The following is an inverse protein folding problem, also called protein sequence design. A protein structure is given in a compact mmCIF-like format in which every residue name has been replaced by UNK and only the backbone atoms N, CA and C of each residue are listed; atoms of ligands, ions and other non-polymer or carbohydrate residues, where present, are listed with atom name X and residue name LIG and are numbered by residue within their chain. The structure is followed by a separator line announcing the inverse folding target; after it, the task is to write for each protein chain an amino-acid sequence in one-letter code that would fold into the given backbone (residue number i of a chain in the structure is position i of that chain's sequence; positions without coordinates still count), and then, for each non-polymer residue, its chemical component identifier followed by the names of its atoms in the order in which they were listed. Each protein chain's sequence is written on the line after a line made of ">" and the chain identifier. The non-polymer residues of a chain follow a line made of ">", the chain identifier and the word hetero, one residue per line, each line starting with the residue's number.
data_IF_038222366785
#
_entry.id   IF_038222366785
#
_cell.length_a   1.000
_cell.length_b   1.000
_cell.length_c   1.000
_cell.angle_alpha   90.00
_cell.angle_beta   90.00
_cell.angle_gamma   90.00
#
_symmetry.space_group_name_H-M   'P 1'
#
loop_
_entity.id
_entity.type
_entity.pdbx_description
1 polymer ?
#
# COMPACT_ATOMS: atom_id res chain seq x y z
N UNK A 1 26.40 13.72 -8.16
CA UNK A 1 25.71 12.91 -9.27
C UNK A 1 24.64 13.80 -8.59
N UNK A 2 24.14 15.10 -9.36
CA UNK A 2 23.10 15.69 -9.18
C UNK A 2 21.71 15.13 -10.17
N UNK A 3 21.10 14.17 -9.38
CA UNK A 3 19.98 13.89 -9.94
C UNK A 3 19.11 14.35 -10.45
N UNK A 4 18.76 15.13 -11.90
CA UNK A 4 17.99 15.21 -12.32
C UNK A 4 16.76 15.22 -12.28
N UNK A 5 16.13 16.28 -11.75
CA UNK A 5 14.36 15.31 -10.98
C UNK A 5 14.10 15.59 -12.64
N UNK A 6 13.25 14.41 -13.23
CA UNK A 6 12.15 14.51 -14.27
C UNK A 6 11.28 14.99 -13.87
N UNK A 7 10.51 15.85 -15.05
CA UNK A 7 9.91 16.52 -14.47
C UNK A 7 8.73 15.53 -15.11
N UNK A 8 7.76 15.99 -14.42
CA UNK A 8 6.57 14.70 -14.75
C UNK A 8 5.83 15.38 -16.21
N UNK A 9 5.16 14.52 -16.81
CA UNK A 9 4.49 14.72 -18.31
C UNK A 9 3.31 15.65 -17.88
N UNK A 10 3.05 16.85 -18.53
CA UNK A 10 2.06 18.08 -18.34
C UNK A 10 0.24 17.29 -17.74
N UNK A 11 -0.08 15.95 -18.16
CA UNK A 11 -1.00 15.90 -18.46
C UNK A 11 -1.38 14.56 -17.62
N UNK A 12 -0.17 14.09 -16.62
CA UNK A 12 -0.39 12.72 -15.65
C UNK A 12 -1.70 12.87 -14.67
N UNK A 13 -2.71 12.74 -15.48
CA UNK A 13 -4.08 12.26 -13.91
C UNK A 13 -3.99 11.18 -13.39
N UNK A 14 -3.20 10.85 -12.48
CA UNK A 14 -2.89 10.19 -11.47
C UNK A 14 -3.70 10.49 -10.00
N UNK A 15 -3.60 9.38 -9.62
CA UNK A 15 -3.77 9.12 -8.00
C UNK A 15 -2.97 8.15 -7.22
N UNK A 16 -2.18 8.89 -6.29
CA UNK A 16 -1.53 8.05 -5.43
C UNK A 16 -2.41 7.75 -3.91
N UNK A 17 -3.18 6.88 -3.78
CA UNK A 17 -4.02 6.19 -3.16
C UNK A 17 -3.02 5.04 -1.72
N UNK A 18 -1.60 5.85 -1.73
CA UNK A 18 -1.06 4.87 -0.16
C UNK A 18 0.03 6.06 -0.01
N UNK A 19 0.24 7.19 0.92
CA UNK A 19 0.53 7.83 1.52
C UNK A 19 0.77 8.09 2.94
N UNK A 20 1.51 8.47 3.85
CA UNK A 20 1.83 8.67 5.25
C UNK A 20 1.49 10.15 5.31
N UNK A 21 1.09 10.68 7.07
CA UNK A 21 1.84 11.56 7.30
C UNK A 21 2.06 11.50 8.88
N UNK A 22 2.12 12.78 9.44
CA UNK A 22 2.70 12.73 11.13
C UNK A 22 1.76 12.14 11.90
N UNK A 23 0.31 11.38 11.31
CA UNK A 23 0.22 10.71 12.16
C UNK A 23 0.46 9.33 12.25
N UNK A 24 1.54 8.76 11.17
CA UNK A 24 1.81 7.78 11.48
C UNK A 24 3.30 7.78 12.18
N UNK A 25 3.19 6.68 12.92
CA UNK A 25 4.15 6.19 13.70
C UNK A 25 5.71 6.54 13.52
N UNK A 26 6.10 6.44 12.18
CA UNK A 26 7.38 6.49 11.39
C UNK A 26 7.38 7.51 9.98
N UNK A 27 6.43 8.36 10.23
CA UNK A 27 5.67 9.39 9.26
C UNK A 27 6.08 10.70 10.49
N UNK A 28 7.05 11.76 9.69
CA UNK A 28 6.87 13.21 10.29
C UNK A 28 6.17 14.09 9.45
N UNK A 29 6.09 13.86 7.85
CA UNK A 29 5.38 14.64 7.19
C UNK A 29 3.80 15.17 7.41
N UNK A 30 3.98 16.70 7.10
CA UNK A 30 2.05 17.45 7.21
C UNK A 30 1.81 16.97 6.03
N UNK A 31 0.50 17.02 5.84
CA UNK A 31 -0.50 16.69 4.80
C UNK A 31 0.19 17.70 3.77
N UNK A 32 -0.06 18.96 4.68
CA UNK A 32 0.27 19.95 3.73
C UNK A 32 1.74 19.99 2.46
N UNK A 33 2.38 19.51 2.82
CA UNK A 33 3.79 19.65 2.40
C UNK A 33 3.56 18.01 1.44
N UNK A 34 3.08 16.93 1.70
CA UNK A 34 2.88 16.03 1.26
C UNK A 34 1.99 16.20 0.04
N UNK A 35 1.19 17.18 0.08
CA UNK A 35 0.20 18.08 -0.93
C UNK A 35 0.58 18.59 -1.70
N UNK A 36 1.92 18.99 -1.71
CA UNK A 36 2.93 20.43 -2.32
C UNK A 36 3.61 20.13 -2.89
N UNK A 37 4.00 18.37 -2.04
CA UNK A 37 4.98 17.74 -3.04
C UNK A 37 4.24 16.59 -4.29
N UNK A 38 2.91 16.41 -3.86
CA UNK A 38 1.98 15.72 -5.08
C UNK A 38 1.80 16.76 -6.52
N UNK A 39 1.65 17.95 -6.23
CA UNK A 39 1.07 18.68 -6.98
C UNK A 39 2.52 19.04 -7.86
N UNK A 40 3.83 18.79 -7.20
CA UNK A 40 4.78 19.31 -8.45
C UNK A 40 5.32 17.69 -9.05
N UNK A 41 4.72 16.68 -8.75
CA UNK A 41 4.82 15.63 -9.37
C UNK A 41 3.57 15.34 -10.56
N UNK A 42 2.37 16.01 -10.29
CA UNK A 42 1.35 16.73 -11.50
C UNK A 42 -0.09 15.42 -10.77
N UNK A 43 0.54 14.84 -9.55
CA UNK A 43 -1.11 13.91 -9.13
C UNK A 43 -2.44 15.01 -8.60
N UNK A 44 -2.98 14.69 -9.45
CA UNK A 44 -4.44 15.38 -9.32
C UNK A 44 -5.17 15.09 -7.95
N UNK A 45 -5.18 14.04 -7.16
CA UNK A 45 -5.46 13.32 -6.13
C UNK A 45 -4.72 12.56 -5.21
N UNK A 46 -4.91 12.46 -4.27
CA UNK A 46 -3.68 11.53 -3.41
C UNK A 46 -4.56 11.20 -1.95
N UNK A 47 -4.26 9.92 -1.82
CA UNK A 47 -4.88 9.53 -0.19
C UNK A 47 -3.77 9.83 0.93
N UNK A 48 -4.39 10.22 2.27
CA UNK A 48 -3.63 9.94 3.39
C UNK A 48 -3.95 8.85 3.99
N UNK A 49 -3.14 7.59 4.05
CA UNK A 49 -3.54 6.09 4.56
C UNK A 49 -2.76 5.79 5.77
N UNK A 50 -2.61 6.37 6.51
CA UNK A 50 -1.71 6.17 8.20
C UNK A 50 -2.28 4.93 8.65
N UNK A 51 -0.95 4.83 9.11
CA UNK A 51 -0.88 3.30 9.98
C UNK A 51 -1.91 3.10 11.40
N UNK A 52 -2.43 2.11 11.18
CA UNK A 52 -3.46 1.33 12.18
C UNK A 52 -2.96 0.16 12.18
N UNK A 53 -1.96 -0.07 12.82
CA UNK A 53 -1.77 -1.18 13.15
C UNK A 53 -2.07 -2.16 14.32
N UNK A 54 -3.25 -3.22 14.13
CA UNK A 54 -3.96 -3.63 15.23
C UNK A 54 -3.34 -4.25 16.36
N UNK A 55 -2.12 -5.16 15.80
CA UNK A 55 -0.87 -5.25 16.90
C UNK A 55 -0.67 -4.52 17.79
N UNK A 56 -0.64 -3.02 17.67
CA UNK A 56 -0.41 -2.22 18.54
C UNK A 56 -1.04 -1.56 19.30
N UNK A 57 -2.37 -1.82 19.40
CA UNK A 57 -4.08 -1.18 19.82
C UNK A 57 -3.61 -0.99 21.67
N UNK A 58 -2.95 -2.51 21.94
CA UNK A 58 -2.41 -2.65 24.06
C UNK A 58 -1.47 -1.25 23.97
N UNK A 59 -0.84 -1.11 23.31
CA UNK A 59 0.95 -0.17 23.53
C UNK A 59 0.48 1.62 22.89
N UNK A 60 -0.59 1.78 21.94
CA UNK A 60 -0.51 2.55 21.30
C UNK A 60 -2.10 3.46 21.37
N UNK A 61 -2.12 4.39 21.05
CA UNK A 61 -3.77 5.04 20.69
C UNK A 61 -3.35 5.12 19.23
N UNK A 62 -4.23 4.20 18.92
CA UNK A 62 -3.91 3.91 17.17
C UNK A 62 -5.69 4.88 16.82
N UNK A 63 -6.51 5.27 17.05
CA UNK A 63 -7.40 5.70 16.66
C UNK A 63 -7.79 7.09 16.45
N UNK A 64 -7.11 7.80 17.94
CA UNK A 64 -6.80 9.40 17.30
C UNK A 64 -6.07 9.97 16.23
N UNK A 65 -5.31 9.65 16.19
CA UNK A 65 -4.35 9.74 14.83
C UNK A 65 -4.85 9.55 13.59
N UNK A 66 -5.70 8.39 13.44
CA UNK A 66 -6.45 8.48 12.04
C UNK A 66 -7.90 9.54 12.17
N UNK A 67 -8.37 9.89 12.85
CA UNK A 67 -9.72 10.52 13.05
C UNK A 67 -8.65 12.17 12.94
N UNK A 68 -7.78 12.63 13.48
CA UNK A 68 -7.25 13.84 12.81
C UNK A 68 -6.75 14.25 11.66
N UNK A 69 -6.36 12.65 11.18
CA UNK A 69 -5.39 13.46 9.86
C UNK A 69 -6.90 13.03 8.92
N UNK A 70 -7.80 12.29 9.20
CA UNK A 70 -9.08 13.15 8.25
C UNK A 70 -9.54 14.20 8.75
N UNK A 71 -9.50 14.75 9.26
CA UNK A 71 -10.10 15.85 9.74
C UNK A 71 -9.61 17.35 9.39
N UNK A 72 -7.99 16.72 9.30
CA UNK A 72 -6.62 17.69 8.62
C UNK A 72 -6.82 17.74 7.35
N UNK A 73 -7.29 16.70 6.56
CA UNK A 73 -7.44 16.69 5.40
C UNK A 73 -8.67 16.96 4.61
N UNK A 74 -9.99 16.94 5.31
CA UNK A 74 -11.04 17.46 5.06
C UNK A 74 -10.82 19.27 5.34
N UNK A 75 -9.96 19.72 6.13
CA UNK A 75 -9.73 20.97 6.36
C UNK A 75 -9.21 21.53 5.14
N UNK A 76 -7.76 20.79 5.14
CA UNK A 76 -6.84 21.25 3.85
C UNK A 76 -7.94 21.52 2.63
N UNK A 77 -8.87 20.51 2.23
CA UNK A 77 -9.46 20.86 0.89
C UNK A 77 -10.77 21.58 1.12
N UNK A 78 -11.02 22.05 2.12
CA UNK A 78 -11.90 23.30 2.41
C UNK A 78 -11.44 24.65 2.22
N UNK A 79 -10.06 24.77 2.68
CA UNK A 79 -9.10 26.34 2.61
C UNK A 79 -8.59 26.48 2.09
N UNK A 80 -8.35 25.11 0.61
CA UNK A 80 -7.62 26.01 -1.31
C UNK A 80 -8.42 24.72 -1.80
N UNK A 81 -9.24 24.53 -3.21
CA UNK A 81 -9.01 24.18 -3.97
C UNK A 81 -7.71 24.37 -5.14
N UNK A 82 -6.71 24.95 -5.20
CA UNK A 82 -5.55 24.81 -5.50
C UNK A 82 -5.27 23.26 -4.86
N UNK A 83 -4.53 22.88 -6.03
CA UNK A 83 -3.23 21.36 -5.90
C UNK A 83 -4.35 20.27 -6.01
N UNK A 84 -3.75 19.12 -5.19
CA UNK A 84 -4.48 17.91 -5.12
C UNK A 84 -5.61 17.50 -4.15
N UNK A 85 -6.57 17.19 -4.18
CA UNK A 85 -7.52 16.50 -3.52
C UNK A 85 -6.71 15.50 -2.70
N UNK A 86 -6.86 15.67 -1.16
CA UNK A 86 -6.37 14.74 -0.28
C UNK A 86 -7.90 14.01 -0.17
N UNK A 87 -7.65 12.95 0.21
CA UNK A 87 -8.41 11.70 0.38
C UNK A 87 -7.95 11.68 1.39
N UNK A 88 -9.55 11.17 2.71
CA UNK A 88 -9.28 10.27 4.01
C UNK A 88 -9.07 8.79 3.77
N UNK A 89 -8.09 8.40 4.48
CA UNK A 89 -8.10 6.82 4.49
C UNK A 89 -7.15 6.50 5.72
N UNK A 90 -7.10 5.25 5.70
CA UNK A 90 -6.32 4.33 6.87
C UNK A 90 -5.47 3.31 5.77
N UNK A 91 -4.65 2.79 6.70
CA UNK A 91 -3.85 1.24 6.25
C UNK A 91 -4.13 0.58 7.51
N UNK A 92 -4.67 -0.26 7.18
CA UNK A 92 -5.20 -1.36 8.30
C UNK A 92 -4.45 -2.20 8.40
N UNK A 93 -3.67 -2.84 9.37
CA UNK A 93 -2.71 -4.31 9.58
C UNK A 93 -3.61 -4.78 10.23
N UNK A 94 -3.37 -6.24 10.40
CA UNK A 94 -3.77 -7.40 10.91
C UNK A 94 -5.35 -7.70 11.19
N UNK A 95 -6.20 -6.54 11.28
CA UNK A 95 -7.43 -6.52 11.34
C UNK A 95 -8.14 -8.23 11.93
N UNK A 96 -7.61 -9.13 11.08
CA UNK A 96 -8.03 -10.44 11.75
C UNK A 96 -7.22 -10.93 12.82
N UNK A 97 -6.71 -10.39 13.88
CA UNK A 97 -5.90 -10.98 14.81
C UNK A 97 -6.63 -10.34 16.05
N UNK A 98 -7.53 -9.15 15.65
CA UNK A 98 -8.34 -8.20 16.56
C UNK A 98 -9.64 -7.82 16.05
N UNK A 99 -10.86 -8.61 15.75
CA UNK A 99 -11.34 -8.70 15.07
C UNK A 99 -12.61 -7.52 15.95
N UNK A 100 -13.07 -7.30 17.09
CA UNK A 100 -12.98 -6.33 18.14
C UNK A 100 -12.47 -4.68 18.27
N UNK A 101 -11.09 -4.81 17.72
CA UNK A 101 -10.56 -3.71 17.50
C UNK A 101 -11.17 -3.40 16.43
N UNK A 102 -10.60 -4.09 14.75
CA UNK A 102 -11.00 -4.06 14.04
C UNK A 102 -12.85 -3.31 13.67
N UNK A 103 -13.60 -4.34 14.22
CA UNK A 103 -15.07 -3.32 13.89
C UNK A 103 -15.22 -2.14 14.44
N UNK A 104 -14.52 -1.25 15.58
CA UNK A 104 -14.57 -0.28 15.93
C UNK A 104 -13.85 0.94 15.24
N UNK A 105 -12.93 0.44 13.50
CA UNK A 105 -12.69 1.19 12.89
C UNK A 105 -14.16 2.10 11.85
N UNK A 106 -14.66 1.46 11.79
CA UNK A 106 -15.76 1.66 10.77
C UNK A 106 -17.07 2.64 11.34
N UNK A 107 -16.47 3.30 12.67
CA UNK A 107 -17.10 4.77 13.13
C UNK A 107 -15.99 5.69 13.62
N UNK A 108 -14.53 5.43 13.40
CA UNK A 108 -13.61 6.53 13.70
C UNK A 108 -13.68 7.76 12.81
N UNK A 109 -14.25 7.61 11.47
CA UNK A 109 -14.28 8.82 10.32
C UNK A 109 -15.11 8.27 9.19
N UNK A 110 -15.38 9.16 8.48
CA UNK A 110 -15.90 9.52 7.23
C UNK A 110 -14.78 9.22 6.12
N UNK A 111 -13.94 7.81 5.91
CA UNK A 111 -13.28 7.51 4.76
C UNK A 111 -13.23 7.28 3.55
N UNK A 112 -13.01 7.90 2.56
CA UNK A 112 -12.61 7.64 1.24
C UNK A 112 -12.28 6.31 0.98
N UNK A 113 -11.18 5.90 1.69
CA UNK A 113 -10.15 4.27 1.20
C UNK A 113 -9.81 3.77 2.62
N UNK A 114 -9.83 2.45 2.48
CA UNK A 114 -9.69 1.84 3.53
C UNK A 114 -8.77 0.67 3.08
N UNK A 115 -7.33 0.68 3.33
CA UNK A 115 -5.92 -0.26 2.66
C UNK A 115 -5.98 -1.71 3.66
N UNK A 116 -5.84 -2.33 3.20
CA UNK A 116 -5.34 -3.77 4.10
C UNK A 116 -3.89 -4.06 3.62
N UNK A 117 -3.38 -4.97 4.93
CA UNK A 117 -2.05 -4.80 4.61
C UNK A 117 -1.63 -5.89 5.87
N UNK A 118 -0.57 -6.43 5.89
CA UNK A 118 -0.02 -7.83 6.76
C UNK A 118 1.51 -7.03 6.75
N UNK A 119 1.72 -6.56 7.91
CA UNK A 119 3.10 -6.07 8.10
C UNK A 119 3.49 -6.77 9.81
N UNK A 120 2.68 -7.98 10.03
CA UNK A 120 3.40 -8.75 11.25
C UNK A 120 3.08 -10.46 10.64
N UNK A 121 3.67 -11.24 10.13
CA UNK A 121 3.38 -12.39 9.81
C UNK A 121 3.36 -13.10 11.25
N UNK A 122 2.50 -14.49 11.43
CA UNK A 122 2.46 -15.15 12.48
C UNK A 122 3.08 -16.77 12.32
N UNK A 123 4.78 -16.52 12.75
CA UNK A 123 5.29 -17.49 12.14
C UNK A 123 6.45 -17.69 13.58
N UNK A 124 6.00 -19.13 13.97
CA UNK A 124 6.01 -19.74 14.91
C UNK A 124 6.03 -18.80 16.32
N UNK A 125 6.50 -18.30 17.15
CA UNK A 125 6.81 -16.86 18.34
C UNK A 125 6.70 -15.81 17.86
N UNK A 126 6.98 -15.27 16.51
CA UNK A 126 7.08 -13.94 15.94
C UNK A 126 5.85 -13.47 15.96
N UNK A 127 5.91 -12.35 16.09
CA UNK A 127 4.75 -11.46 16.57
C UNK A 127 5.34 -10.14 15.76
N UNK A 128 6.28 -10.23 15.61
CA UNK A 128 6.89 -9.16 15.23
C UNK A 128 7.16 -7.99 13.87
N UNK A 129 6.64 -6.96 13.50
CA UNK A 129 6.78 -6.38 12.59
C UNK A 129 8.09 -6.76 11.44
N UNK A 130 7.86 -7.06 10.19
CA UNK A 130 8.66 -7.56 9.61
C UNK A 130 10.23 -6.77 9.52
N UNK A 131 9.19 -5.50 9.82
CA UNK A 131 10.77 -4.39 9.68
C UNK A 131 11.70 -4.66 10.73
N UNK A 132 11.17 -5.26 11.74
CA UNK A 132 12.15 -5.27 12.54
C UNK A 132 12.19 -6.95 12.97
N UNK A 133 12.59 -7.55 12.17
CA UNK A 133 13.64 -9.21 12.14
C UNK A 133 14.14 -8.86 11.99
N UNK A 134 15.64 -9.56 12.49
CA UNK A 134 16.68 -10.15 11.83
C UNK A 134 16.89 -10.62 10.93
N UNK A 135 16.32 -10.91 9.60
CA UNK A 135 16.67 -11.89 8.95
C UNK A 135 17.86 -12.82 8.26
N UNK A 136 18.99 -12.02 8.48
CA UNK A 136 20.41 -12.81 8.27
C UNK A 136 20.38 -13.88 9.33
N UNK A 137 19.53 -13.99 10.26
CA UNK A 137 19.48 -14.95 11.57
C UNK A 137 18.89 -16.36 10.66
N UNK A 138 18.21 -16.46 10.22
CA UNK A 138 16.97 -17.59 9.42
C UNK A 138 18.13 -18.29 8.56
N UNK A 139 17.41 -19.41 8.32
CA UNK A 139 17.92 -20.43 7.22
C UNK A 139 17.09 -20.14 5.92
N UNK A 140 17.44 -20.52 4.96
CA UNK A 140 16.56 -20.50 3.84
C UNK A 140 15.38 -21.35 3.88
N UNK A 141 15.03 -22.34 4.94
CA UNK A 141 13.36 -22.95 5.23
C UNK A 141 13.11 -22.40 6.00
N UNK A 142 13.35 -21.30 7.00
CA UNK A 142 13.15 -20.61 7.63
C UNK A 142 12.41 -19.14 7.14
N UNK A 143 13.04 -18.84 6.14
CA UNK A 143 12.69 -17.68 5.49
C UNK A 143 11.36 -18.58 4.81
N UNK A 144 11.53 -19.25 3.92
CA UNK A 144 10.20 -19.98 3.30
C UNK A 144 9.00 -20.18 3.93
N UNK A 145 8.98 -20.49 5.15
CA UNK A 145 7.91 -20.73 6.29
C UNK A 145 7.42 -19.73 6.45
N UNK A 146 8.48 -18.52 6.97
CA UNK A 146 8.26 -17.67 6.80
C UNK A 146 7.17 -16.81 6.24
N UNK A 147 7.79 -17.19 5.08
CA UNK A 147 6.69 -16.34 3.63
C UNK A 147 5.12 -16.84 3.37
N UNK A 148 5.41 -18.18 3.70
CA UNK A 148 4.03 -18.70 3.38
C UNK A 148 3.61 -19.05 4.32
N UNK A 149 3.82 -18.53 6.05
CA UNK A 149 2.33 -17.86 6.97
C UNK A 149 2.46 -16.55 6.58
N UNK A 150 3.18 -15.53 6.21
CA UNK A 150 2.61 -14.39 5.23
C UNK A 150 1.97 -14.23 4.11
N UNK A 151 1.58 -15.14 3.34
CA UNK A 151 0.57 -14.89 2.59
C UNK A 151 -0.83 -16.40 2.82
N UNK A 152 -0.31 -16.98 4.04
CA UNK A 152 -1.67 -17.54 4.96
C UNK A 152 -2.35 -16.16 5.68
N UNK A 153 -1.49 -15.26 6.09
CA UNK A 153 -2.21 -14.37 6.92
C UNK A 153 -2.45 -13.22 6.05
N UNK A 154 -2.05 -12.90 4.63
CA UNK A 154 -3.10 -12.00 3.53
C UNK A 154 -4.12 -12.59 3.43
N UNK A 155 -4.43 -14.18 3.17
CA UNK A 155 -5.51 -14.74 2.76
C UNK A 155 -6.76 -14.70 3.79
N UNK A 156 -6.26 -14.85 5.44
CA UNK A 156 -7.01 -14.52 6.34
C UNK A 156 -7.74 -12.78 6.26
N UNK A 157 -6.28 -11.66 6.14
CA UNK A 157 -7.04 -10.87 6.12
C UNK A 157 -7.97 -10.72 5.27
N UNK A 158 -8.11 -11.07 3.81
CA UNK A 158 -8.98 -10.63 2.57
C UNK A 158 -10.28 -11.56 3.24
N UNK A 159 -10.15 -12.45 3.64
CA UNK A 159 -11.37 -13.42 4.21
C UNK A 159 -12.10 -12.58 5.07
N UNK A 160 -11.65 -12.16 5.95
CA UNK A 160 -11.96 -11.87 7.25
C UNK A 160 -12.42 -10.34 7.68
N UNK A 161 -12.05 -9.16 6.70
CA UNK A 161 -11.46 -8.14 6.87
C UNK A 161 -12.65 -7.50 5.52
N UNK A 162 -13.11 -5.80 5.64
CA UNK A 162 -13.82 -5.43 4.88
C UNK A 162 -12.62 -4.27 4.27
N UNK A 163 -11.75 -4.12 3.54
CA UNK A 163 -10.96 -3.31 2.80
C UNK A 163 -11.09 -3.00 1.42
N UNK A 164 -10.49 -1.93 0.81
CA UNK A 164 -10.64 -1.56 -0.82
C UNK A 164 -9.88 -1.74 -1.69
N UNK A 165 -8.51 -1.80 -0.88
CA UNK A 165 -7.39 -1.87 -1.44
C UNK A 165 -6.18 -2.90 -1.06
N UNK A 166 -5.72 -3.90 -1.15
CA UNK A 166 -4.89 -4.83 -0.79
C UNK A 166 -3.25 -4.44 -1.16
N UNK A 167 -2.57 -3.75 -0.17
CA UNK A 167 -1.50 -3.11 -0.17
C UNK A 167 -0.26 -3.66 -0.15
N UNK A 168 0.91 -3.39 -1.30
CA UNK A 168 2.24 -4.04 -1.49
C UNK A 168 2.50 -5.45 -1.21
N UNK A 169 1.48 -6.16 -1.70
CA UNK A 169 1.43 -7.77 -1.89
C UNK A 169 3.04 -7.86 -2.41
N UNK A 170 4.01 -8.65 -1.32
CA UNK A 170 5.28 -8.89 -1.20
C UNK A 170 6.08 -8.46 -0.14
N UNK A 171 5.34 -7.07 0.51
CA UNK A 171 6.67 -6.20 1.02
C UNK A 171 7.46 -6.67 1.87
N UNK A 172 7.30 -8.67 2.66
CA UNK A 172 8.87 -8.61 3.31
C UNK A 172 9.66 -8.78 2.06
N UNK A 173 9.88 -8.82 1.09
CA UNK A 173 10.96 -8.96 0.36
C UNK A 173 11.46 -7.61 0.46
N UNK A 174 11.34 -6.42 0.46
CA UNK A 174 11.84 -5.52 1.21
C UNK A 174 13.16 -5.50 1.63
N UNK A 175 12.57 -6.52 2.62
CA UNK A 175 13.76 -6.64 4.21
C UNK A 175 14.44 -8.11 3.64
N UNK A 176 13.90 -9.18 3.68
CA UNK A 176 14.85 -10.51 3.03
C UNK A 176 15.69 -10.17 2.38
N UNK A 177 15.29 -9.59 0.54
CA UNK A 177 16.07 -9.77 -0.28
C UNK A 177 16.83 -8.31 -0.39
N UNK A 178 16.19 -7.22 -0.05
CA UNK A 178 16.81 -5.79 -0.38
C UNK A 178 17.44 -5.39 0.79
N UNK A 179 17.57 -5.94 2.49
CA UNK A 179 18.17 -5.22 3.20
C UNK A 179 19.20 -6.16 3.86
N UNK A 180 18.67 -8.01 3.84
CA UNK A 180 19.61 -8.78 4.07
C UNK A 180 20.48 -9.60 3.10
N UNK A 181 19.47 -9.20 1.92
CA UNK A 181 20.25 -9.36 0.72
C UNK A 181 20.45 -10.94 0.49
N UNK A 182 18.99 -12.10 0.88
CA UNK A 182 18.45 -13.08 1.06
C UNK A 182 18.04 -13.74 -0.32
N UNK A 183 18.23 -14.37 -0.93
CA UNK A 183 18.10 -15.21 -2.36
C UNK A 183 16.48 -15.75 -2.00
N UNK A 184 15.86 -15.51 -2.66
CA UNK A 184 14.20 -16.01 -2.67
C UNK A 184 13.72 -16.17 -4.22
N UNK A 185 13.14 -17.92 -4.49
CA UNK A 185 12.21 -17.87 -5.37
C UNK A 185 11.01 -17.60 -5.00
N UNK A 186 10.11 -16.46 -5.60
CA UNK A 186 8.86 -16.07 -5.00
C UNK A 186 7.99 -16.99 -5.69
N UNK A 187 8.57 -17.27 -6.92
CA UNK A 187 7.72 -18.57 -7.95
C UNK A 187 7.40 -20.07 -7.19
N UNK A 188 8.22 -20.24 -6.18
CA UNK A 188 7.70 -21.41 -5.20
C UNK A 188 6.15 -21.36 -4.36
N UNK A 189 5.82 -19.92 -4.20
CA UNK A 189 4.61 -19.58 -3.53
C UNK A 189 3.64 -19.13 -4.55
N UNK A 190 3.71 -19.60 -6.06
CA UNK A 190 2.75 -19.32 -6.98
C UNK A 190 1.25 -19.73 -6.82
N UNK A 191 0.86 -20.76 -6.36
CA UNK A 191 -0.11 -21.59 -5.51
C UNK A 191 -1.16 -20.59 -4.43
N UNK A 192 -0.16 -19.81 -3.65
CA UNK A 192 -0.67 -19.15 -2.75
C UNK A 192 -0.92 -17.81 -3.34
N UNK A 193 -0.25 -17.48 -4.07
CA UNK A 193 -0.20 -15.85 -4.68
C UNK A 193 -1.68 -15.74 -5.42
N UNK A 194 -1.94 -16.97 -6.25
CA UNK A 194 -3.11 -17.49 -7.15
C UNK A 194 -4.26 -17.27 -6.55
N UNK A 195 -4.09 -17.96 -5.35
CA UNK A 195 -5.34 -17.80 -4.23
C UNK A 195 -5.36 -16.30 -3.50
N UNK A 196 -4.67 -15.92 -3.36
CA UNK A 196 -4.81 -14.43 -3.32
C UNK A 196 -5.71 -13.85 -3.93
N UNK A 197 -4.97 -13.74 -5.46
CA UNK A 197 -5.83 -12.66 -6.77
C UNK A 197 -6.96 -13.35 -7.20
N UNK A 198 -7.25 -14.54 -6.90
CA UNK A 198 -8.39 -15.01 -7.07
C UNK A 198 -9.35 -14.69 -5.99
N UNK A 199 -9.19 -14.73 -4.84
CA UNK A 199 -9.79 -13.73 -3.82
C UNK A 199 -10.04 -12.84 -3.80
N UNK A 200 -9.39 -11.77 -4.01
CA UNK A 200 -9.13 -9.98 -4.25
C UNK A 200 -10.21 -9.78 -5.55
N UNK A 201 -9.96 -10.54 -6.68
CA UNK A 201 -11.29 -10.25 -7.86
C UNK A 201 -12.02 -10.69 -7.68
N UNK A 202 -12.40 -11.73 -7.09
CA UNK A 202 -13.65 -12.32 -6.49
C UNK A 202 -14.31 -11.60 -5.38
N UNK A 203 -13.80 -11.16 -4.66
CA UNK A 203 -14.21 -9.65 -3.59
C UNK A 203 -14.24 -8.42 -4.21
N UNK A 204 -13.75 -8.21 -5.90
CA UNK A 204 -13.68 -7.22 -5.63
C UNK A 204 -12.47 -6.09 -5.16
N UNK A 205 -11.69 -6.44 -4.89
CA UNK A 205 -10.64 -5.84 -4.06
C UNK A 205 -9.91 -5.68 -5.05
N UNK A 206 -9.09 -3.75 -5.11
CA UNK A 206 -8.21 -3.45 -5.71
C UNK A 206 -6.63 -4.24 -5.40
N UNK A 207 -5.86 -4.40 -5.96
CA UNK A 207 -4.56 -4.81 -6.11
C UNK A 207 -3.77 -3.52 -5.96
N UNK A 208 -2.89 -3.47 -5.74
CA UNK A 208 -1.98 -2.05 -5.09
C UNK A 208 -0.62 -2.59 -6.35
N UNK A 209 -0.56 -1.97 -7.16
CA UNK A 209 0.92 -1.59 -7.55
C UNK A 209 2.02 -0.52 -6.65
N UNK A 210 2.47 -0.69 -5.68
CA UNK A 210 3.54 -0.22 -4.95
C UNK A 210 4.94 0.35 -5.23
N UNK A 211 5.15 1.79 -5.56
CA UNK A 211 6.19 1.37 -5.97
C UNK A 211 7.54 2.27 -5.11
N UNK A 212 7.29 2.10 -3.31
CA UNK A 212 8.46 2.22 -2.39
C UNK A 212 9.56 1.48 -2.61
N UNK A 213 9.85 0.23 -3.01
CA UNK A 213 10.57 -0.93 -3.42
C UNK A 213 11.61 -0.95 -4.56
N UNK A 214 10.73 -0.13 -5.38
CA UNK A 214 11.52 0.01 -6.65
C UNK A 214 13.26 0.12 -6.81
N UNK A 215 13.75 1.35 -5.91
CA UNK A 215 15.05 0.96 -5.89
C UNK A 215 15.95 0.48 -5.36
N UNK A 216 15.34 -0.60 -4.31
CA UNK A 216 15.78 -1.49 -3.49
C UNK A 216 15.96 -2.95 -4.16
N UNK A 217 14.79 -3.22 -4.61
CA UNK A 217 14.23 -4.65 -4.90
C UNK A 217 14.49 -4.66 -6.92
N UNK A 218 14.79 -3.30 -6.95
CA UNK A 218 14.36 -3.23 -9.08
C UNK A 218 13.24 -3.62 -9.79
N UNK A 219 12.62 -4.03 -8.57
CA UNK A 219 11.14 -4.42 -9.06
C UNK A 219 10.04 -3.73 -8.34
N UNK A 220 8.73 -3.69 -8.79
CA UNK A 220 7.45 -3.54 -7.63
C UNK A 220 6.98 -4.27 -6.52
N UNK A 221 6.11 -4.14 -5.32
CA UNK A 221 5.18 -4.83 -4.93
C UNK A 221 3.86 -5.03 -5.30
N UNK A 222 3.62 -6.43 -5.85
CA UNK A 222 4.04 -6.76 -6.06
C UNK A 222 5.17 -7.42 -7.14
N UNK A 223 5.71 -7.87 -7.52
CA UNK A 223 6.69 -7.73 -8.91
C UNK A 223 5.94 -7.79 -10.05
N UNK A 224 6.38 -7.36 -11.35
CA UNK A 224 6.03 -7.39 -12.56
C UNK A 224 5.36 -8.60 -13.16
N UNK A 225 5.97 -9.97 -12.67
CA UNK A 225 5.29 -11.13 -13.13
C UNK A 225 3.56 -11.31 -12.41
N UNK A 226 3.89 -10.86 -11.15
CA UNK A 226 2.20 -10.96 -10.41
C UNK A 226 1.26 -9.70 -10.88
N UNK A 227 1.70 -9.09 -11.40
CA UNK A 227 0.78 -8.04 -12.04
C UNK A 227 0.22 -8.78 -13.41
N UNK A 228 0.93 -9.40 -14.58
CA UNK A 228 0.63 -10.05 -15.62
C UNK A 228 -0.53 -10.88 -15.02
N UNK A 229 0.24 -12.20 -13.89
CA UNK A 229 -0.73 -12.52 -13.68
C UNK A 229 -2.38 -12.68 -12.85
N UNK A 230 -2.34 -11.51 -12.02
CA UNK A 230 -3.51 -11.18 -12.01
C UNK A 230 -4.45 -10.68 -13.03
N UNK A 231 -3.66 -9.80 -14.24
CA UNK A 231 -4.24 -9.62 -15.49
C UNK A 231 -4.86 -10.98 -16.29
N UNK A 232 -4.27 -11.48 -16.34
CA UNK A 232 -4.86 -12.99 -16.74
C UNK A 232 -5.46 -13.92 -16.51
N UNK A 233 -5.93 -13.32 -14.90
CA UNK A 233 -6.99 -14.11 -14.57
C UNK A 233 -8.28 -13.30 -14.32
N UNK A 234 -7.85 -12.29 -15.35
CA UNK A 234 -8.84 -11.22 -15.29
C UNK A 234 -9.22 -9.82 -14.15
N UNK A 235 -8.35 -10.14 -13.45
CA UNK A 235 -8.08 -8.71 -12.56
C UNK A 235 -7.85 -7.61 -13.15
N UNK A 236 -8.81 -6.40 -12.64
CA UNK A 236 -8.76 -5.04 -13.60
C UNK A 236 -8.51 -4.04 -12.67
N UNK A 237 -8.82 -4.46 -11.42
CA UNK A 237 -8.68 -3.06 -10.73
C UNK A 237 -8.03 -2.95 -9.92
N UNK A 238 -6.97 -1.88 -10.16
CA UNK A 238 -5.81 -2.19 -9.77
C UNK A 238 -5.40 -0.05 -9.59
N UNK A 239 -4.44 -0.20 -8.12
CA UNK A 239 -4.22 0.96 -7.64
C UNK A 239 -2.38 1.46 -8.07
N UNK A 240 -2.58 2.98 -8.29
CA UNK A 240 -0.74 2.91 -7.31
C UNK A 240 -0.71 3.59 -5.92
N UNK A 241 0.27 2.96 -5.11
CA UNK A 241 0.50 3.55 -4.34
C UNK A 241 2.25 4.03 -3.70
N UNK A 242 2.79 5.21 -3.61
CA UNK A 242 4.28 5.46 -3.27
C UNK A 242 4.37 4.88 -1.97
N UNK A 243 3.41 4.71 -0.82
CA UNK A 243 3.77 4.30 0.62
C UNK A 243 5.01 5.84 0.90
N UNK A 244 5.06 6.60 0.44
CA UNK A 244 5.21 8.15 0.62
C UNK A 244 5.36 7.96 2.51
N UNK A 245 6.37 8.06 3.20
CA UNK A 245 6.34 8.64 4.88
C UNK A 245 7.12 10.08 4.53
N UNK A 246 7.81 10.76 3.17
CA UNK A 246 8.12 11.63 2.99
C UNK A 246 8.21 12.60 1.79
N UNK A 247 7.81 13.91 1.48
CA UNK A 247 7.78 14.47 0.69
C UNK A 247 8.74 14.08 -1.41
N UNK A 248 9.69 13.74 -0.50
CA UNK A 248 10.62 13.80 -2.19
C UNK A 248 10.01 12.06 -2.81
N UNK A 249 9.16 11.59 -1.44
CA UNK A 249 8.91 9.58 -2.28
C UNK A 249 7.46 9.98 -2.89
N UNK A 250 6.92 11.38 -2.73
CA UNK A 250 5.44 11.19 -3.17
C UNK A 250 5.41 11.39 -4.95
N UNK A 251 4.44 9.88 -5.28
CA UNK A 251 4.33 9.52 -6.52
C UNK A 251 5.66 9.29 -7.15
N UNK A 252 6.59 8.83 -6.42
CA UNK A 252 7.83 8.11 -7.10
C UNK A 252 7.62 6.96 -7.87
N UNK A 253 8.19 6.99 -8.81
CA UNK A 253 8.29 6.19 -10.08
C UNK A 253 7.20 6.18 -10.72
N UNK A 254 5.80 6.96 -10.71
CA UNK A 254 4.82 6.28 -11.20
C UNK A 254 4.80 6.43 -12.38
N UNK A 255 5.33 7.46 -13.59
CA UNK A 255 5.32 7.21 -14.81
C UNK A 255 6.13 5.98 -15.15
N UNK A 256 6.99 5.16 -14.94
CA UNK A 256 7.19 3.93 -14.52
C UNK A 256 6.23 2.89 -14.56
N UNK A 257 6.13 2.62 -13.78
CA UNK A 257 4.97 2.25 -13.09
C UNK A 257 3.59 1.72 -14.49
N UNK A 258 3.67 3.26 -14.64
CA UNK A 258 2.11 3.37 -15.71
C UNK A 258 2.99 2.36 -17.25
N UNK A 259 3.76 3.22 -17.36
CA UNK A 259 4.51 2.13 -18.52
C UNK A 259 4.48 0.65 -18.55
N UNK A 260 4.68 -0.16 -17.52
CA UNK A 260 4.90 -1.27 -17.09
C UNK A 260 3.03 -1.80 -17.22
N UNK A 261 2.05 -1.06 -16.41
CA UNK A 261 0.86 -1.79 -16.31
C UNK A 261 0.03 -1.69 -18.30
N UNK A 262 0.72 -0.18 -18.60
CA UNK A 262 0.60 -0.34 -20.38
C UNK A 262 0.91 -1.26 -21.13
N UNK A 263 1.97 -2.07 -20.64
CA UNK A 263 2.83 -3.06 -21.43
C UNK A 263 2.42 -4.57 -20.59
N UNK A 264 1.77 -4.64 -19.86
CA UNK A 264 0.54 -5.58 -19.23
C UNK A 264 -0.31 -6.12 -19.62
N UNK A 265 -1.46 -4.70 -20.18
CA UNK A 265 -2.42 -4.55 -20.51
C UNK A 265 -3.26 -3.88 -19.73
N UNK A 266 -3.05 -3.33 -19.37
CA UNK A 266 -3.68 -2.84 -18.22
C UNK A 266 -4.25 -1.22 -19.10
N UNK A 267 -5.60 -0.57 -18.79
CA UNK A 267 -6.22 0.21 -19.51
C UNK A 267 -6.48 1.56 -18.38
N UNK A 268 -6.61 1.14 -17.11
CA UNK A 268 -6.83 2.58 -16.23
C UNK A 268 -5.93 2.08 -15.19
N UNK A 269 -6.01 3.05 -14.39
CA UNK A 269 -6.09 2.91 -12.84
C UNK A 269 -7.28 3.46 -12.23
N UNK A 270 -7.12 2.91 -10.65
CA UNK A 270 -8.49 3.63 -10.16
C UNK A 270 -8.14 4.32 -8.79
N UNK A 271 -9.00 4.65 -8.22
CA UNK A 271 -8.66 5.64 -6.62
C UNK A 271 -10.18 5.24 -6.35
N UNK A 272 -10.37 5.67 -5.34
CA UNK A 272 -11.37 5.35 -4.10
C UNK A 272 -12.12 6.56 -3.38
N UNK A 273 -13.10 7.27 -3.56
CA UNK A 273 -13.66 8.28 -2.68
C UNK A 273 -14.97 7.67 -2.40
N UNK A 274 -15.63 7.90 -0.77
CA UNK A 274 -16.43 7.53 -0.19
C UNK A 274 -16.20 5.69 -0.21
N UNK A 275 -15.68 4.97 -0.50
CA UNK A 275 -15.55 3.51 -0.41
C UNK A 275 -15.86 3.16 -1.62
N UNK A 276 -15.91 3.69 -2.64
CA UNK A 276 -16.50 3.44 -4.17
C UNK A 276 -15.41 4.06 -5.07
N UNK A 277 -14.81 3.23 -5.86
CA UNK A 277 -13.87 2.91 -7.12
C UNK A 277 -14.15 3.94 -8.21
N UNK A 278 -13.33 4.15 -8.85
CA UNK A 278 -13.56 5.12 -10.02
C UNK A 278 -12.25 5.00 -10.81
N UNK A 279 -12.19 5.41 -12.24
CA UNK A 279 -11.44 5.24 -12.70
C UNK A 279 -10.81 6.26 -13.55
N UNK A 280 -9.14 6.00 -13.80
CA UNK A 280 -8.58 6.87 -14.73
C UNK A 280 -8.12 5.81 -15.44
N UNK A 281 -8.23 6.89 -16.68
CA UNK A 281 -7.63 5.95 -17.87
C UNK A 281 -6.31 6.30 -18.33
N UNK A 282 -5.32 4.89 -18.33
CA UNK A 282 -4.14 5.24 -18.49
C UNK A 282 -3.79 5.87 -20.48
N UNK A 283 -2.81 6.89 -20.42
CA UNK A 283 -2.80 7.69 -21.77
C UNK A 283 -0.88 7.02 -22.36
#
# INVERSE_FOLDING_TARGET
>A
MIFEQEKPAPDLRVADMHTHSEASHDSNCKISDMRDAQAARGTSLFAVTDHFDTYSYESYDIFTPIKRAAEDAARLNSESTAGPTVLRGMEISEGFWYPEIYEKTKGIAELDVIIGSVHCARYGSHTAAYSQIDFSKFSEEEIKEYLAAYFNDVNALIELCDFDILAHLTCPLRYIVGRYERAVDLKEFSEQIDGILRAIIHRGIALELNTSSFDTLGDWMPPRWVLRRYRDMGGEVITLGSDAHIPENASLHFEKAIGDLLDIGFTNVYYYKQRQAYKIALK
#
